data_IF_087427430435
#
_entry.id   IF_087427430435
#
_cell.length_a   1.000
_cell.length_b   1.000
_cell.length_c   1.000
_cell.angle_alpha   90.00
_cell.angle_beta   90.00
_cell.angle_gamma   90.00
#
_symmetry.space_group_name_H-M   'P 1'
#
loop_
_entity.id
_entity.type
_entity.pdbx_description
1 polymer ?
#
# COMPACT_ATOMS: atom_id res chain seq x y z
N UNK A 1 -11.88 -22.31 14.45
CA UNK A 1 -10.99 -21.95 14.90
C UNK A 1 -9.59 -20.98 14.42
N UNK A 2 -8.83 -21.83 13.55
CA UNK A 2 -7.89 -20.75 12.42
C UNK A 2 -7.68 -19.27 12.72
N UNK A 3 -8.75 -18.92 11.88
CA UNK A 3 -9.26 -18.13 11.27
C UNK A 3 -9.30 -16.67 12.44
N UNK A 4 -9.80 -17.54 14.12
CA UNK A 4 -9.76 -16.55 15.41
C UNK A 4 -8.06 -16.10 15.39
N UNK A 5 -7.53 -17.20 15.45
CA UNK A 5 -5.65 -16.93 16.11
C UNK A 5 -5.23 -16.08 15.22
N UNK A 6 -4.99 -16.10 13.55
CA UNK A 6 -4.93 -15.02 12.72
C UNK A 6 -5.48 -13.97 12.96
N UNK A 7 -6.97 -13.63 13.03
CA UNK A 7 -7.47 -12.42 13.00
C UNK A 7 -6.88 -11.50 14.63
N UNK A 8 -6.48 -12.44 15.78
CA UNK A 8 -6.29 -11.61 16.57
C UNK A 8 -5.02 -11.25 16.55
N UNK A 9 -3.96 -12.34 16.01
CA UNK A 9 -2.73 -11.42 15.53
C UNK A 9 -2.63 -10.46 14.93
N UNK A 10 -3.84 -9.81 14.26
CA UNK A 10 -4.23 -8.98 12.89
C UNK A 10 -4.32 -7.40 14.03
N UNK A 11 -5.24 -8.16 14.90
CA UNK A 11 -5.95 -7.12 15.88
C UNK A 11 -4.90 -6.39 17.19
N UNK A 12 -3.74 -7.20 17.49
CA UNK A 12 -2.82 -6.93 18.51
C UNK A 12 -3.42 -7.56 19.89
N UNK A 13 -4.16 -8.45 19.64
CA UNK A 13 -4.62 -9.40 20.94
C UNK A 13 -3.67 -10.29 21.60
N UNK A 14 -3.47 -10.46 22.65
CA UNK A 14 -2.22 -10.98 23.13
C UNK A 14 -3.10 -12.28 23.17
N UNK A 15 -1.77 -13.45 23.07
CA UNK A 15 -2.03 -14.89 22.99
C UNK A 15 -3.12 -15.52 24.20
N UNK A 16 -2.52 -15.23 25.44
CA UNK A 16 -3.41 -15.70 26.85
C UNK A 16 -4.74 -14.71 26.66
N UNK A 17 -4.96 -13.80 26.01
CA UNK A 17 -6.66 -13.42 25.69
C UNK A 17 -7.27 -13.94 24.65
N UNK A 18 -6.97 -14.82 24.28
CA UNK A 18 -7.21 -15.08 22.78
C UNK A 18 -7.33 -16.65 22.74
N UNK A 19 -6.64 -17.23 23.85
CA UNK A 19 -6.66 -19.06 24.45
C UNK A 19 -7.88 -18.93 25.53
N UNK A 20 -8.37 -17.79 26.17
CA UNK A 20 -9.07 -18.00 27.11
C UNK A 20 -10.36 -17.75 26.32
N UNK A 21 -10.59 -16.84 25.22
CA UNK A 21 -11.12 -16.76 24.07
C UNK A 21 -11.88 -17.68 23.48
N UNK A 22 -11.04 -18.46 23.07
CA UNK A 22 -11.23 -19.65 22.40
C UNK A 22 -11.56 -20.37 23.15
N UNK A 23 -10.93 -20.96 24.68
CA UNK A 23 -11.56 -21.72 25.55
C UNK A 23 -13.23 -22.23 26.29
N UNK A 24 -13.81 -20.96 26.01
CA UNK A 24 -14.94 -19.88 26.31
C UNK A 24 -15.80 -20.47 25.09
N UNK A 25 -15.27 -20.24 23.62
CA UNK A 25 -16.20 -20.47 22.69
C UNK A 25 -16.37 -21.86 22.18
N UNK A 26 -14.87 -22.65 22.56
CA UNK A 26 -14.76 -24.01 22.53
C UNK A 26 -16.37 -24.43 23.53
N UNK A 27 -16.48 -24.40 24.97
CA UNK A 27 -17.21 -24.79 25.46
C UNK A 27 -19.00 -24.58 25.16
N UNK A 28 -18.87 -23.48 24.33
CA UNK A 28 -20.34 -23.41 23.61
C UNK A 28 -20.79 -23.91 22.21
N UNK A 29 -19.77 -24.26 21.72
CA UNK A 29 -19.09 -25.27 19.90
C UNK A 29 -19.60 -26.38 20.52
N UNK A 30 -19.13 -26.86 21.82
CA UNK A 30 -18.56 -28.56 21.43
C UNK A 30 -19.79 -29.61 21.46
N UNK A 31 -20.88 -29.13 22.05
CA UNK A 31 -21.97 -29.33 22.26
C UNK A 31 -23.05 -29.23 20.63
N UNK A 32 -22.71 -28.62 19.76
CA UNK A 32 -23.27 -28.61 18.23
C UNK A 32 -22.54 -29.82 17.58
N UNK A 33 -23.84 -30.39 16.56
CA UNK A 33 -23.24 -31.29 15.88
C UNK A 33 -22.19 -30.82 15.24
N UNK A 34 -21.15 -31.94 14.42
CA UNK A 34 -20.15 -31.85 14.11
C UNK A 34 -19.98 -32.96 13.26
N UNK A 35 -19.35 -33.06 11.84
CA UNK A 35 -18.96 -34.38 11.17
C UNK A 35 -17.70 -35.01 12.07
N UNK A 36 -17.11 -33.87 12.38
CA UNK A 36 -15.88 -34.31 13.66
C UNK A 36 -16.07 -33.84 14.91
N UNK A 37 -15.94 -34.77 15.30
CA UNK A 37 -16.17 -34.09 16.76
C UNK A 37 -14.92 -33.46 17.28
N UNK A 38 -15.35 -31.69 17.39
CA UNK A 38 -14.39 -30.61 18.19
C UNK A 38 -14.07 -31.02 19.61
N UNK A 39 -12.85 -30.96 19.74
CA UNK A 39 -11.93 -31.36 20.61
C UNK A 39 -11.10 -29.76 21.34
N UNK A 40 -10.61 -30.06 22.35
CA UNK A 40 -8.98 -29.58 22.60
C UNK A 40 -8.14 -29.16 21.97
N UNK A 41 -7.87 -30.57 20.94
CA UNK A 41 -6.37 -30.11 20.52
C UNK A 41 -6.47 -29.66 19.31
N UNK A 42 -8.00 -29.26 19.00
CA UNK A 42 -8.39 -28.36 17.78
C UNK A 42 -8.38 -27.09 17.76
N UNK A 43 -8.21 -26.60 19.21
CA UNK A 43 -8.16 -25.44 19.87
C UNK A 43 -6.81 -25.15 19.90
N UNK A 44 -5.37 -25.96 20.19
CA UNK A 44 -4.54 -25.55 21.08
C UNK A 44 -3.77 -26.06 19.37
N UNK A 45 -4.15 -26.86 18.07
CA UNK A 45 -4.10 -26.85 16.82
C UNK A 45 -4.06 -25.38 16.24
N UNK A 46 -4.93 -25.10 16.38
CA UNK A 46 -5.50 -23.11 16.15
C UNK A 46 -4.70 -22.49 16.39
N UNK A 47 -4.15 -22.52 17.74
CA UNK A 47 -3.33 -21.43 18.38
C UNK A 47 -1.94 -21.33 17.57
N UNK A 48 -1.29 -22.47 16.77
CA UNK A 48 -0.31 -22.50 16.82
C UNK A 48 -0.24 -21.41 15.18
N UNK A 49 -1.42 -20.96 14.81
CA UNK A 49 -1.54 -20.04 13.63
C UNK A 49 -1.49 -18.55 14.33
N UNK A 50 -1.34 -18.25 15.69
CA UNK A 50 -0.91 -16.92 16.19
C UNK A 50 0.53 -16.87 16.14
N UNK A 51 0.55 -16.57 14.35
CA UNK A 51 2.10 -16.60 14.15
C UNK A 51 2.03 -15.41 12.68
N UNK A 52 3.36 -14.49 13.00
CA UNK A 52 3.49 -13.55 11.95
C UNK A 52 3.66 -13.67 10.49
N UNK A 53 4.21 -15.01 9.96
CA UNK A 53 3.41 -15.40 8.31
C UNK A 53 2.11 -16.08 8.21
N UNK A 54 0.96 -16.15 9.04
CA UNK A 54 -0.02 -16.29 8.97
C UNK A 54 -1.16 -15.32 9.24
N UNK A 55 0.15 -13.80 9.49
CA UNK A 55 -0.90 -12.71 9.39
C UNK A 55 -0.90 -12.00 7.91
N UNK A 56 0.09 -12.58 6.59
CA UNK A 56 -0.78 -12.40 5.41
C UNK A 56 -1.96 -12.30 4.99
N UNK A 57 -2.60 -13.54 5.33
CA UNK A 57 -3.90 -13.79 5.27
C UNK A 57 -5.09 -12.49 5.16
N UNK A 58 -5.65 -12.56 3.57
CA UNK A 58 -6.44 -11.54 3.30
C UNK A 58 -8.00 -11.19 4.07
N UNK A 59 -8.34 -10.21 4.48
CA UNK A 59 -9.83 -10.32 5.23
C UNK A 59 -10.68 -10.76 4.97
N UNK A 60 -10.62 -10.84 3.25
CA UNK A 60 -11.50 -11.59 2.43
C UNK A 60 -11.45 -12.90 2.19
N UNK A 61 -10.46 -13.52 2.56
CA UNK A 61 -9.96 -14.71 2.63
C UNK A 61 -10.20 -15.78 3.79
N UNK A 62 -10.46 -14.74 4.66
CA UNK A 62 -10.58 -14.93 6.23
C UNK A 62 -12.72 -15.14 6.05
N UNK A 63 -13.13 -14.17 5.71
CA UNK A 63 -14.47 -14.01 5.39
C UNK A 63 -15.24 -15.57 4.58
N UNK A 64 -14.50 -15.50 3.42
CA UNK A 64 -14.61 -16.99 2.52
C UNK A 64 -15.13 -18.03 3.40
N UNK A 65 -13.39 -18.29 4.33
CA UNK A 65 -13.36 -19.23 5.16
C UNK A 65 -14.13 -19.46 6.34
N UNK A 66 -15.08 -18.62 6.81
CA UNK A 66 -15.72 -18.51 8.08
C UNK A 66 -17.36 -18.12 7.74
N UNK A 67 -17.44 -17.93 6.51
CA UNK A 67 -18.89 -17.13 5.99
C UNK A 67 -18.95 -15.95 6.65
N UNK A 68 -18.19 -15.50 7.70
CA UNK A 68 -18.74 -14.61 8.39
C UNK A 68 -18.25 -12.88 7.87
N UNK A 69 -19.15 -11.99 7.68
CA UNK A 69 -18.75 -10.33 7.02
C UNK A 69 -17.83 -9.59 8.42
N UNK A 70 -16.57 -9.12 7.85
CA UNK A 70 -16.14 -8.54 8.77
C UNK A 70 -15.85 -7.01 8.14
N UNK A 71 -16.52 -6.21 8.90
CA UNK A 71 -16.50 -4.87 9.13
C UNK A 71 -15.35 -3.98 8.46
N UNK A 72 -14.70 -3.27 7.94
CA UNK A 72 -13.40 -2.58 7.35
C UNK A 72 -13.65 -1.06 8.33
N UNK A 73 -12.74 -1.12 9.13
CA UNK A 73 -12.28 -0.09 9.64
C UNK A 73 -12.28 1.35 8.83
N UNK A 74 -12.87 2.45 8.66
CA UNK A 74 -12.57 3.48 7.43
C UNK A 74 -11.99 4.49 8.56
N UNK A 75 -10.84 4.82 8.20
CA UNK A 75 -9.85 5.40 9.13
C UNK A 75 -10.47 7.07 9.08
N UNK A 76 -11.19 7.30 8.02
CA UNK A 76 -12.05 8.57 8.28
C UNK A 76 -13.38 8.60 7.41
N UNK A 77 -14.67 8.74 8.18
CA UNK A 77 -15.83 8.43 7.35
C UNK A 77 -16.23 9.04 5.95
N UNK A 78 -14.94 10.10 5.77
CA UNK A 78 -14.93 10.69 4.51
C UNK A 78 -14.74 9.97 3.60
N UNK A 79 -15.23 10.25 2.01
CA UNK A 79 -14.95 9.79 0.95
C UNK A 79 -13.02 10.44 0.34
N UNK A 80 -12.32 9.82 -0.13
CA UNK A 80 -10.90 10.18 -0.49
C UNK A 80 -10.74 11.82 -0.94
N UNK A 81 -11.84 11.62 -1.70
CA UNK A 81 -11.84 13.07 -2.52
C UNK A 81 -12.22 14.20 -1.11
N UNK A 82 -13.13 14.45 -0.36
CA UNK A 82 -13.09 14.69 1.08
C UNK A 82 -12.10 15.27 1.73
N UNK A 83 -11.66 14.00 2.09
CA UNK A 83 -10.16 13.87 3.03
C UNK A 83 -9.03 14.78 2.34
N UNK A 84 -9.04 14.22 0.80
CA UNK A 84 -7.64 15.01 0.31
C UNK A 84 -8.09 16.51 -0.01
N UNK A 85 -9.51 17.30 -0.37
CA UNK A 85 -10.10 18.61 -0.15
C UNK A 85 -9.42 19.30 1.08
N UNK A 86 -9.66 18.97 2.37
CA UNK A 86 -9.41 19.15 3.58
C UNK A 86 -7.80 19.38 3.57
N UNK A 87 -6.81 17.71 3.16
CA UNK A 87 -5.24 18.01 3.16
C UNK A 87 -5.04 19.41 2.77
N UNK A 88 -5.74 19.61 1.09
CA UNK A 88 -5.02 20.41 0.04
C UNK A 88 -5.54 22.22 0.81
N UNK A 89 -6.29 22.26 1.56
CA UNK A 89 -7.03 23.63 1.92
C UNK A 89 -6.56 24.23 2.96
N UNK A 90 -5.73 22.80 3.98
CA UNK A 90 -4.33 22.95 5.27
C UNK A 90 -3.21 23.90 4.63
N UNK A 91 -2.83 22.31 3.55
CA UNK A 91 -1.27 23.00 3.07
C UNK A 91 -1.18 24.10 2.28
N UNK A 92 -2.26 24.80 1.68
CA UNK A 92 -2.54 25.82 0.72
C UNK A 92 -3.01 27.34 2.28
N UNK A 93 -3.33 26.54 3.13
CA UNK A 93 -3.27 27.79 4.08
C UNK A 93 -1.79 28.04 5.15
N UNK A 94 -1.00 26.71 5.22
CA UNK A 94 -0.17 27.12 5.79
C UNK A 94 1.28 27.13 5.27
N UNK A 95 1.57 26.46 4.27
CA UNK A 95 2.51 26.23 2.99
C UNK A 95 2.15 26.79 1.79
N UNK A 96 1.58 27.76 0.88
CA UNK A 96 1.03 28.13 -0.13
C UNK A 96 2.17 27.75 -1.22
N UNK A 97 3.95 28.11 -0.93
CA UNK A 97 4.46 28.20 -1.70
C UNK A 97 4.91 26.72 -1.84
N UNK A 98 4.57 25.82 -1.19
CA UNK A 98 4.95 24.42 -0.94
C UNK A 98 5.14 23.94 -2.47
N UNK A 99 4.90 24.26 -3.77
CA UNK A 99 5.08 23.55 -4.69
C UNK A 99 6.60 24.45 -5.53
N UNK A 100 7.05 25.67 -5.09
CA UNK A 100 8.08 26.05 -5.49
C UNK A 100 9.02 25.42 -4.85
N UNK A 101 10.19 25.69 -6.02
CA UNK A 101 11.37 25.35 -5.79
C UNK A 101 11.30 22.86 -5.57
N UNK A 102 9.92 22.97 -5.20
CA UNK A 102 9.76 21.47 -5.07
C UNK A 102 9.44 20.41 -6.22
N UNK A 103 9.75 19.06 -6.25
CA UNK A 103 9.43 18.30 -7.54
C UNK A 103 10.99 18.03 -8.68
N UNK A 104 10.36 17.24 -9.37
CA UNK A 104 11.59 17.10 -10.02
C UNK A 104 11.69 17.82 -11.07
N UNK A 105 13.33 18.89 -11.28
CA UNK A 105 13.36 19.01 -12.20
C UNK A 105 13.03 19.26 -13.60
N UNK A 106 12.54 19.67 -14.54
CA UNK A 106 12.76 19.10 -15.89
C UNK A 106 14.02 19.54 -16.55
N UNK A 107 14.25 18.73 -17.33
CA UNK A 107 16.07 18.48 -17.88
C UNK A 107 15.90 18.92 -19.45
N UNK A 108 14.70 19.22 -20.06
CA UNK A 108 14.07 19.64 -20.74
C UNK A 108 15.24 20.93 -21.82
N UNK A 109 15.55 21.60 -20.96
CA UNK A 109 16.59 23.20 -21.07
C UNK A 109 17.82 22.65 -21.16
N UNK A 110 17.99 21.73 -20.30
CA UNK A 110 19.34 21.35 -20.66
C UNK A 110 20.30 20.70 -21.54
N UNK A 111 18.78 19.80 -21.75
CA UNK A 111 19.67 18.66 -23.34
C UNK A 111 19.14 20.03 -24.46
N UNK A 112 18.30 21.13 -24.44
CA UNK A 112 18.39 21.87 -25.41
C UNK A 112 19.29 22.57 -25.39
N UNK A 113 19.73 23.18 -24.78
CA UNK A 113 20.80 24.04 -25.32
C UNK A 113 22.16 23.24 -25.49
N UNK A 114 22.15 22.02 -25.25
CA UNK A 114 23.24 21.26 -25.36
C UNK A 114 23.24 20.76 -26.53
N UNK A 115 21.75 20.79 -27.14
CA UNK A 115 21.45 20.35 -28.85
C UNK A 115 22.31 21.63 -29.36
N UNK A 116 22.26 23.15 -29.36
CA UNK A 116 22.09 24.08 -29.80
C UNK A 116 23.45 24.51 -29.65
N UNK A 117 24.35 24.28 -28.80
CA UNK A 117 25.53 24.00 -28.89
C UNK A 117 26.27 22.93 -29.26
N UNK A 118 25.57 22.05 -29.95
CA UNK A 118 26.15 20.49 -30.34
C UNK A 118 25.22 20.10 -31.63
N UNK A 119 24.83 20.78 -32.76
CA UNK A 119 24.08 20.23 -33.82
C UNK A 119 24.21 18.83 -34.32
N UNK A 120 25.43 18.52 -34.78
CA UNK A 120 25.53 17.12 -34.72
C UNK A 120 25.95 16.09 -33.67
N UNK A 121 25.51 16.56 -32.40
CA UNK A 121 25.62 15.68 -31.67
C UNK A 121 24.71 14.35 -31.17
N UNK A 122 25.13 13.19 -31.23
CA UNK A 122 24.45 12.34 -30.95
C UNK A 122 23.32 12.39 -29.56
N UNK A 123 22.17 11.60 -29.11
CA UNK A 123 21.85 11.40 -28.03
C UNK A 123 22.97 10.79 -26.93
N UNK A 124 23.71 9.71 -27.47
CA UNK A 124 24.76 9.09 -26.81
C UNK A 124 25.90 9.97 -26.08
N UNK A 125 26.38 11.43 -26.66
CA UNK A 125 27.36 12.19 -26.54
C UNK A 125 26.53 13.09 -25.59
N UNK A 126 25.08 13.35 -25.54
CA UNK A 126 24.29 14.29 -24.63
C UNK A 126 24.38 13.23 -23.24
N UNK A 127 24.15 12.04 -23.18
CA UNK A 127 24.30 11.57 -21.94
C UNK A 127 26.06 11.62 -21.44
N UNK A 128 27.14 11.09 -22.41
CA UNK A 128 28.31 11.28 -21.49
C UNK A 128 28.36 12.64 -20.64
N UNK A 129 27.79 14.04 -21.73
CA UNK A 129 28.27 15.41 -21.10
C UNK A 129 27.54 15.37 -20.19
N UNK A 130 26.16 15.34 -20.24
CA UNK A 130 24.95 15.43 -19.32
C UNK A 130 25.02 14.86 -18.18
N UNK A 131 25.37 13.46 -18.03
CA UNK A 131 24.89 12.39 -17.01
C UNK A 131 24.09 12.52 -17.09
N UNK A 132 22.83 12.55 -18.35
CA UNK A 132 21.23 12.27 -17.34
C UNK A 132 20.73 10.90 -18.06
N UNK A 133 20.19 10.29 -17.41
CA UNK A 133 19.94 8.60 -17.94
C UNK A 133 19.71 8.76 -19.62
N UNK A 134 19.55 7.73 -20.57
CA UNK A 134 19.12 7.42 -22.11
C UNK A 134 17.41 8.14 -22.04
N UNK A 135 17.23 7.19 -20.84
CA UNK A 135 15.10 7.70 -21.06
C UNK A 135 14.94 8.89 -20.69
N UNK A 136 15.68 9.92 -20.33
CA UNK A 136 15.17 11.46 -19.86
C UNK A 136 15.57 12.21 -20.66
N UNK A 137 16.55 11.71 -21.82
CA UNK A 137 17.41 12.25 -23.08
C UNK A 137 16.37 12.03 -24.52
N UNK A 138 15.86 10.79 -24.56
CA UNK A 138 15.27 10.07 -25.32
C UNK A 138 13.47 11.58 -25.26
N UNK A 139 12.99 11.34 -23.69
CA UNK A 139 11.79 12.02 -24.08
C UNK A 139 12.03 12.85 -24.18
N UNK A 140 13.17 13.93 -24.15
CA UNK A 140 13.03 15.57 -24.49
C UNK A 140 14.06 15.84 -25.75
N UNK A 141 14.16 14.86 -26.59
CA UNK A 141 15.19 14.71 -28.07
C UNK A 141 14.10 15.71 -28.80
N UNK A 142 13.04 15.20 -28.90
CA UNK A 142 12.20 15.68 -30.24
C UNK A 142 11.39 16.32 -29.40
N UNK A 143 10.86 16.77 -28.34
CA UNK A 143 9.69 17.34 -27.76
C UNK A 143 9.89 19.15 -28.24
N UNK A 144 10.85 20.04 -28.98
CA UNK A 144 10.98 20.74 -29.34
C UNK A 144 10.06 20.92 -30.49
N UNK A 145 8.58 21.25 -30.96
CA UNK A 145 7.95 21.95 -32.42
C UNK A 145 8.60 23.61 -32.23
N UNK A 146 9.14 24.37 -32.93
CA UNK A 146 9.07 25.71 -32.70
C UNK A 146 7.77 26.30 -33.69
N UNK A 147 7.44 27.39 -32.14
CA UNK A 147 6.30 28.01 -32.38
C UNK A 147 6.21 27.92 -34.14
N UNK A 148 5.29 27.61 -34.20
CA UNK A 148 4.63 27.89 -36.17
C UNK A 148 4.10 29.57 -35.99
N UNK A 149 5.05 30.28 -36.39
CA UNK A 149 4.57 31.62 -36.80
C UNK A 149 3.00 31.75 -37.59
#
# INVERSE_FOLDING_TARGET
MMCMAIYAYKCDVSKQELEKDMLEVFEKLKDIPHTNPLTKRDVYSALESYDKGMACFKIKDIEILTALRIDRNKRNYRHQDLHLKGIRALQQAINPTWRQGNGRRNKLSEIFLWRIKNPKGKKIDCHKELGLSRTTIDKWWDTYTPNKE
#
